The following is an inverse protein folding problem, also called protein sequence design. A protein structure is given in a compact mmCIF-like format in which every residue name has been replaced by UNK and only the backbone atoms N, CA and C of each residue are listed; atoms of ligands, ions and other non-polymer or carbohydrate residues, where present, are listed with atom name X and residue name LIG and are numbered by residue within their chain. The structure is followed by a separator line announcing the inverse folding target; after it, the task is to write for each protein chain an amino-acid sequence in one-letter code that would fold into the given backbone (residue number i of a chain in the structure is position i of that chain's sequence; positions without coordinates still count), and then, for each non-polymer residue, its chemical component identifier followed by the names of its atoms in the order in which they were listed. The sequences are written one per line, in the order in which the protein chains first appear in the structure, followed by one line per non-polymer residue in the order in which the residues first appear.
data_IF_530852750384
#
_entry.id   IF_530852750384
#
_cell.length_a   1.000
_cell.length_b   1.000
_cell.length_c   1.000
_cell.angle_alpha   90.00
_cell.angle_beta   90.00
_cell.angle_gamma   90.00
#
_symmetry.space_group_name_H-M   'P 1'
#
loop_
_entity.id
_entity.type
_entity.pdbx_description
1 polymer ?
#
# COMPACT_ATOMS: atom_id res chain seq x y z
N UNK A 1 -13.81 -30.35 -22.24
CA UNK A 1 -13.91 -30.07 -21.10
C UNK A 1 -12.61 -29.65 -21.09
N UNK A 2 -12.17 -27.87 -21.13
CA UNK A 2 -10.40 -27.77 -21.81
C UNK A 2 -9.59 -27.98 -20.02
N UNK A 3 -9.03 -28.49 -20.08
CA UNK A 3 -8.28 -28.67 -18.67
C UNK A 3 -7.76 -27.55 -18.72
N UNK A 4 -8.13 -26.59 -17.79
CA UNK A 4 -7.00 -25.08 -17.75
C UNK A 4 -5.71 -25.76 -16.95
N UNK A 5 -4.88 -26.19 -17.10
CA UNK A 5 -3.36 -26.70 -16.28
C UNK A 5 -3.39 -25.42 -15.15
N UNK A 6 -3.32 -25.36 -13.99
CA UNK A 6 -2.96 -24.82 -13.08
C UNK A 6 -1.90 -23.85 -13.16
N UNK A 7 -1.77 -22.56 -13.61
CA UNK A 7 -0.61 -21.62 -13.69
C UNK A 7 0.25 -21.72 -12.69
N UNK A 8 1.44 -22.35 -12.87
CA UNK A 8 2.93 -22.95 -12.42
C UNK A 8 2.71 -21.29 -11.59
N UNK A 9 2.28 -21.00 -10.39
CA UNK A 9 2.56 -19.68 -9.52
C UNK A 9 4.16 -19.91 -9.18
N UNK A 10 5.07 -18.77 -8.92
CA UNK A 10 6.35 -18.96 -8.45
C UNK A 10 6.10 -19.15 -6.90
N UNK A 11 6.77 -19.85 -6.30
CA UNK A 11 6.65 -19.97 -4.06
C UNK A 11 7.36 -18.16 -4.13
N UNK A 12 6.80 -17.56 -2.93
CA UNK A 12 7.50 -16.40 -2.46
C UNK A 12 8.45 -17.20 -1.32
N UNK A 13 10.12 -16.76 -1.13
CA UNK A 13 10.55 -17.09 -0.78
C UNK A 13 10.55 -16.62 0.59
N UNK A 14 10.94 -17.31 1.83
CA UNK A 14 11.13 -16.45 3.25
C UNK A 14 12.06 -15.40 3.21
N UNK A 15 11.37 -14.34 3.95
CA UNK A 15 12.22 -12.85 3.74
C UNK A 15 12.15 -12.29 2.37
N UNK A 16 11.40 -12.15 1.59
CA UNK A 16 11.47 -11.91 0.02
C UNK A 16 10.83 -10.55 0.61
N UNK A 17 11.53 -9.93 0.24
CA UNK A 17 11.26 -8.05 0.29
C UNK A 17 10.82 -7.63 -1.38
N UNK A 18 9.58 -7.18 -1.39
CA UNK A 18 9.07 -6.21 -2.63
C UNK A 18 9.15 -4.73 -2.07
N UNK A 19 9.06 -4.09 -2.74
CA UNK A 19 9.10 -2.33 -2.57
C UNK A 19 8.72 -1.50 -3.44
N UNK A 20 7.69 -0.47 -3.03
CA UNK A 20 7.70 0.46 -4.01
C UNK A 20 7.67 1.72 -3.39
N UNK A 21 7.68 2.95 -3.96
CA UNK A 21 7.76 4.32 -3.92
C UNK A 21 6.35 4.96 -4.32
N UNK A 22 5.58 5.80 -4.22
CA UNK A 22 4.82 7.12 -4.54
C UNK A 22 5.11 8.25 -4.22
N UNK A 23 5.18 9.05 -5.12
CA UNK A 23 5.18 10.73 -4.58
C UNK A 23 3.87 10.95 -4.04
N UNK A 24 4.38 11.93 -2.70
CA UNK A 24 3.01 12.92 -2.53
C UNK A 24 2.06 13.87 -2.87
N UNK A 25 1.47 13.91 -3.07
CA UNK A 25 0.35 15.49 -3.33
C UNK A 25 -0.18 16.73 -2.61
N UNK A 26 -0.63 18.31 -2.92
CA UNK A 26 -1.03 18.89 -2.66
C UNK A 26 -2.04 19.12 -3.08
N UNK A 27 -3.55 19.19 -2.76
CA UNK A 27 -4.54 19.56 -3.18
C UNK A 27 -4.59 21.28 -3.41
N UNK A 28 -5.13 21.75 -4.58
CA UNK A 28 -5.51 22.62 -4.91
C UNK A 28 -7.20 23.05 -4.39
N UNK A 29 -7.65 22.06 -5.36
CA UNK A 29 -9.43 22.25 -5.40
C UNK A 29 -9.52 20.67 -4.68
N UNK A 30 -9.72 20.97 -3.20
CA UNK A 30 -9.97 19.56 -2.28
C UNK A 30 -12.02 19.71 -2.90
N UNK A 31 -12.21 17.95 -2.94
CA UNK A 31 -13.83 17.74 -2.65
C UNK A 31 -13.91 17.66 -1.27
N UNK A 32 -15.06 18.66 -1.04
CA UNK A 32 -15.83 18.92 -0.02
C UNK A 32 -17.29 18.05 0.25
N UNK A 33 -17.31 16.31 0.90
CA UNK A 33 -18.09 15.82 0.73
C UNK A 33 -18.54 14.55 -0.28
N UNK A 34 -19.17 13.44 0.64
CA UNK A 34 -19.64 12.51 -0.70
C UNK A 34 -20.69 12.26 -0.86
N UNK A 35 -20.99 11.68 -2.39
CA UNK A 35 -22.57 11.37 -2.72
C UNK A 35 -22.81 10.59 -3.00
N UNK A 36 -23.17 9.58 -2.08
CA UNK A 36 -23.88 8.18 -1.67
C UNK A 36 -23.51 7.28 -0.64
N UNK A 37 -23.97 6.61 -0.02
CA UNK A 37 -24.01 5.80 1.29
C UNK A 37 -22.88 5.00 0.78
N UNK A 38 -22.67 4.24 -0.31
CA UNK A 38 -21.36 3.23 -0.47
C UNK A 38 -20.60 3.22 -0.98
N UNK A 39 -20.86 4.47 -2.10
CA UNK A 39 -19.64 4.37 -3.12
C UNK A 39 -17.70 5.43 -2.55
N UNK A 40 -18.24 5.72 -1.48
CA UNK A 40 -17.33 7.15 -1.33
C UNK A 40 -17.42 8.43 -3.13
N UNK A 41 -18.36 8.45 -3.86
CA UNK A 41 -18.28 9.36 -4.66
C UNK A 41 -18.08 10.86 -3.87
N UNK A 42 -16.85 11.22 -4.97
CA UNK A 42 -17.19 13.00 -4.13
C UNK A 42 -18.19 13.72 -5.05
N UNK A 43 -18.87 14.53 -4.82
CA UNK A 43 -19.76 15.77 -4.65
C UNK A 43 -19.23 16.82 -5.68
N UNK A 44 -17.75 17.13 -5.63
CA UNK A 44 -17.22 17.75 -6.45
C UNK A 44 -15.87 17.43 -6.97
N UNK A 45 -15.25 18.09 -8.14
CA UNK A 45 -14.74 17.84 -8.26
C UNK A 45 -13.32 18.25 -7.87
N UNK A 46 -11.81 17.48 -8.00
CA UNK A 46 -10.58 18.31 -7.30
C UNK A 46 -9.75 18.27 -7.76
N UNK A 47 -8.57 18.62 -7.57
CA UNK A 47 -7.58 19.01 -8.37
C UNK A 47 -6.17 19.11 -7.49
N UNK A 48 -5.07 18.34 -7.97
CA UNK A 48 -4.20 17.95 -6.81
C UNK A 48 -2.60 18.54 -7.95
N UNK A 49 -1.47 18.42 -7.55
CA UNK A 49 -0.45 18.52 -8.13
C UNK A 49 0.53 17.65 -7.49
N UNK A 50 1.12 16.88 -8.05
CA UNK A 50 1.61 15.45 -7.42
C UNK A 50 3.43 16.23 -7.14
N UNK A 51 4.36 16.30 -6.34
CA UNK A 51 5.18 16.54 -6.01
C UNK A 51 5.88 15.25 -5.54
N UNK A 52 6.82 15.22 -6.69
CA UNK A 52 7.83 14.08 -7.22
C UNK A 52 8.59 13.89 -5.77
N UNK A 53 9.50 14.98 -5.48
CA UNK A 53 10.48 14.57 -4.17
C UNK A 53 10.44 14.10 -3.09
N UNK A 54 8.19 14.40 -2.52
CA UNK A 54 7.94 13.88 -1.46
C UNK A 54 7.38 12.59 -1.48
N UNK A 55 7.94 11.38 -0.96
CA UNK A 55 7.80 10.12 -1.22
C UNK A 55 7.58 9.35 -0.22
N UNK A 56 6.11 8.36 -0.25
CA UNK A 56 6.16 7.17 0.74
C UNK A 56 6.61 5.80 -0.08
N UNK A 57 7.56 5.33 1.01
CA UNK A 57 8.13 3.57 0.60
C UNK A 57 7.66 3.07 1.63
N UNK A 58 6.99 1.84 0.94
CA UNK A 58 5.84 0.57 1.45
C UNK A 58 7.32 -0.20 1.20
N UNK A 59 7.60 -1.41 1.84
CA UNK A 59 8.15 -2.89 1.62
C UNK A 59 7.14 -3.76 2.38
N UNK A 60 7.05 -4.81 1.47
CA UNK A 60 6.10 -6.03 1.79
C UNK A 60 7.62 -7.47 2.08
N UNK A 61 7.52 -7.70 3.17
CA UNK A 61 8.02 -8.91 3.30
C UNK A 61 7.70 -9.90 3.74
N UNK A 62 7.85 -11.56 3.14
CA UNK A 62 7.00 -12.85 3.40
C UNK A 62 7.28 -13.13 4.43
N UNK A 63 6.63 -13.73 5.22
CA UNK A 63 7.24 -14.20 6.55
C UNK A 63 6.57 -15.51 6.55
N UNK A 64 7.28 -15.91 7.70
CA UNK A 64 6.90 -17.63 8.26
C UNK A 64 5.66 -18.04 8.02
N UNK A 65 4.82 -19.36 7.92
CA UNK A 65 3.53 -19.60 8.01
C UNK A 65 3.55 -19.77 9.61
N UNK A 66 1.79 -19.34 10.19
CA UNK A 66 1.26 -18.98 11.63
C UNK A 66 1.54 -17.93 11.76
N UNK A 67 1.99 -16.74 11.47
CA UNK A 67 2.00 -15.54 11.54
C UNK A 67 0.59 -14.40 10.55
N UNK A 68 0.30 -13.76 11.43
CA UNK A 68 -0.80 -12.91 11.21
C UNK A 68 -0.09 -11.38 10.35
N UNK A 69 -0.64 -11.16 9.22
CA UNK A 69 -0.04 -10.05 8.42
C UNK A 69 -0.06 -8.54 9.42
N UNK A 70 0.98 -7.95 9.77
CA UNK A 70 0.81 -6.89 10.38
C UNK A 70 1.32 -5.74 10.09
N UNK A 71 1.40 -4.70 10.33
CA UNK A 71 2.57 -3.47 9.95
C UNK A 71 3.45 -2.72 11.00
N UNK A 72 4.67 -2.74 10.84
CA UNK A 72 5.40 -1.91 11.10
C UNK A 72 6.09 -0.65 10.28
N UNK A 73 7.08 0.13 11.43
CA UNK A 73 7.16 1.10 10.69
C UNK A 73 8.86 0.92 10.00
N UNK A 74 8.66 1.52 8.82
CA UNK A 74 10.35 1.19 7.89
C UNK A 74 11.60 2.05 8.76
N UNK A 75 12.69 1.52 9.50
CA UNK A 75 13.38 2.03 10.00
C UNK A 75 14.69 2.17 8.54
N UNK A 76 14.92 2.95 8.26
CA UNK A 76 15.76 3.27 6.80
C UNK A 76 16.12 4.67 7.30
N UNK A 77 17.67 4.86 6.62
CA UNK A 77 18.30 5.98 6.98
C UNK A 77 17.80 7.25 5.97
N UNK A 78 17.78 8.15 6.28
CA UNK A 78 16.97 9.47 4.98
C UNK A 78 14.95 9.31 5.14
N UNK A 79 14.66 7.99 5.76
CA UNK A 79 13.59 8.29 5.87
C UNK A 79 12.71 8.12 7.41
N UNK A 80 11.31 8.86 7.77
CA UNK A 80 10.67 9.27 8.74
C UNK A 80 9.64 8.11 8.59
N UNK A 81 9.65 7.67 10.26
CA UNK A 81 8.57 6.78 10.58
C UNK A 81 7.47 7.81 10.76
N UNK A 82 5.94 6.99 10.41
CA UNK A 82 4.84 7.77 9.82
C UNK A 82 4.72 7.67 11.70
N UNK A 83 3.80 8.49 12.01
CA UNK A 83 3.07 8.03 13.83
C UNK A 83 1.41 7.80 13.29
N UNK A 84 1.45 6.52 13.00
CA UNK A 84 -0.02 5.76 12.12
C UNK A 84 -1.13 5.63 13.65
N UNK A 85 -1.72 5.75 13.80
CA UNK A 85 -2.82 5.73 14.91
C UNK A 85 -3.23 4.33 14.69
N UNK A 86 -3.65 3.55 15.31
CA UNK A 86 -4.25 2.02 15.33
C UNK A 86 -5.51 1.96 14.25
N UNK A 87 -5.79 3.09 14.56
CA UNK A 87 -7.01 3.35 13.20
C UNK A 87 -6.59 3.20 11.65
N UNK A 88 -5.12 4.15 11.57
CA UNK A 88 -4.48 4.18 10.35
C UNK A 88 -3.90 2.63 10.14
N UNK A 89 -3.31 2.05 11.43
CA UNK A 89 -2.94 0.39 10.54
C UNK A 89 -3.69 0.04 10.15
N UNK A 90 -4.82 -0.43 10.61
CA UNK A 90 -6.21 -1.21 10.68
C UNK A 90 -6.53 -0.85 9.13
N UNK A 91 -6.78 0.49 8.79
CA UNK A 91 -6.65 0.53 7.40
C UNK A 91 -5.98 0.35 6.23
N UNK A 92 -4.65 0.42 6.93
CA UNK A 92 -3.93 -0.24 5.63
C UNK A 92 -3.28 -1.58 5.35
N UNK A 93 -3.94 -2.13 6.90
CA UNK A 93 -4.01 -3.69 6.62
C UNK A 93 -5.01 -4.39 6.31
N UNK A 94 -6.43 -3.63 5.96
CA UNK A 94 -7.59 -3.75 5.53
C UNK A 94 -7.28 -3.66 4.08
N UNK A 95 -6.40 -2.81 3.73
CA UNK A 95 -6.10 -2.79 2.06
C UNK A 95 -4.87 -3.16 1.80
N UNK A 96 -4.24 -3.76 2.15
CA UNK A 96 -3.50 -5.04 1.92
C UNK A 96 -4.17 -6.35 1.73
N UNK A 97 -5.06 -6.98 2.80
CA UNK A 97 -5.68 -7.62 2.76
C UNK A 97 -7.15 -7.88 1.73
N UNK A 98 -7.66 -6.94 1.07
CA UNK A 98 -8.71 -6.75 0.10
C UNK A 98 -7.33 -7.54 -1.16
N UNK A 99 -6.41 -6.49 -1.15
CA UNK A 99 -5.62 -6.89 -2.48
C UNK A 99 -5.07 -7.95 -2.56
N UNK A 100 -4.86 -8.89 -1.44
CA UNK A 100 -3.76 -10.07 -1.17
C UNK A 100 -5.38 -11.04 -1.75
N UNK A 101 -7.01 -10.86 -1.48
CA UNK A 101 -7.77 -11.39 -1.85
C UNK A 101 -8.29 -11.29 -2.79
N UNK A 102 -7.77 -10.14 -4.15
CA UNK A 102 -8.25 -10.02 -5.25
C UNK A 102 -6.99 -10.90 -6.06
N UNK A 103 -6.35 -11.06 -5.90
CA UNK A 103 -5.10 -11.69 -6.82
C UNK A 103 -4.81 -12.84 -6.02
N UNK A 104 -5.15 -13.22 -5.15
CA UNK A 104 -4.98 -14.88 -4.59
C UNK A 104 -3.36 -15.26 -3.99
N UNK A 105 -3.42 -14.09 -3.77
CA UNK A 105 -1.87 -14.15 -2.80
C UNK A 105 -1.68 -14.84 -1.25
N UNK A 106 -1.05 -16.18 -1.04
CA UNK A 106 -0.91 -16.87 -0.17
C UNK A 106 -0.04 -16.26 0.75
N UNK A 107 0.02 -16.62 1.98
CA UNK A 107 1.09 -16.44 2.99
C UNK A 107 0.70 -15.95 4.34
N UNK A 108 1.82 -15.12 4.90
CA UNK A 108 1.86 -14.05 6.17
C UNK A 108 3.00 -13.29 5.82
N UNK A 109 2.92 -12.12 5.45
CA UNK A 109 3.73 -10.40 5.06
C UNK A 109 3.55 -9.59 6.70
N UNK A 110 4.90 -8.91 6.86
CA UNK A 110 4.94 -7.40 7.58
C UNK A 110 5.01 -6.52 6.03
N UNK A 111 3.99 -5.42 6.36
CA UNK A 111 4.49 -4.72 6.00
C UNK A 111 5.05 -3.12 6.84
N UNK A 112 6.17 -2.85 5.60
CA UNK A 112 6.79 -1.26 6.75
C UNK A 112 6.30 -0.56 5.86
N UNK A 113 6.43 0.50 6.44
CA UNK A 113 6.32 2.14 5.52
C UNK A 113 7.20 3.51 5.92
N UNK A 114 7.69 3.90 5.38
CA UNK A 114 8.09 5.75 5.75
C UNK A 114 8.16 6.54 4.99
N UNK A 115 8.36 7.68 5.20
CA UNK A 115 7.95 9.28 4.44
C UNK A 115 9.49 9.71 4.32
N UNK A 116 9.74 10.24 3.41
CA UNK A 116 10.87 11.45 3.05
C UNK A 116 10.53 12.65 3.82
N UNK A 117 9.27 13.06 3.98
CA UNK A 117 8.58 14.29 4.88
C UNK A 117 7.94 13.88 5.85
N UNK A 118 7.95 14.93 6.30
CA UNK A 118 7.01 15.17 8.20
C UNK A 118 5.56 14.44 7.50
N UNK A 119 4.99 14.03 8.68
CA UNK A 119 3.67 13.67 8.39
C UNK A 119 3.02 14.92 9.05
N UNK A 120 1.60 14.44 8.59
CA UNK A 120 0.77 16.11 9.42
C UNK A 120 0.72 17.49 8.92
N UNK A 121 1.52 17.92 7.73
CA UNK A 121 1.81 18.90 7.20
C UNK A 121 0.83 19.36 6.35
N UNK A 122 0.12 18.81 6.35
CA UNK A 122 -1.14 19.40 4.74
C UNK A 122 -0.66 18.59 3.77
N UNK A 123 0.12 17.86 3.41
CA UNK A 123 0.94 17.03 2.43
C UNK A 123 0.09 15.53 2.25
N UNK A 124 -0.44 14.97 1.46
CA UNK A 124 -1.71 13.67 1.43
C UNK A 124 -0.62 12.41 1.45
N UNK A 125 -0.20 12.70 2.37
CA UNK A 125 0.75 11.55 3.26
C UNK A 125 -0.22 10.04 3.17
N UNK A 126 -1.36 9.91 3.29
CA UNK A 126 -2.12 9.19 3.48
C UNK A 126 -2.45 8.57 1.93
N UNK A 127 -2.55 9.45 0.69
CA UNK A 127 -2.62 8.78 -0.81
C UNK A 127 -1.65 8.14 -1.49
N UNK A 128 -0.42 8.91 -1.05
CA UNK A 128 0.76 8.06 -1.42
C UNK A 128 1.31 6.93 -0.74
N UNK A 129 0.61 6.70 0.61
CA UNK A 129 1.13 5.53 1.53
C UNK A 129 0.29 4.40 0.83
N UNK A 130 -1.14 4.34 0.39
CA UNK A 130 -1.81 3.37 -0.50
C UNK A 130 -1.54 3.43 -1.73
N UNK A 131 -0.86 4.37 -2.24
CA UNK A 131 -0.35 4.25 -3.83
C UNK A 131 1.38 3.15 -3.91
N UNK A 132 1.84 3.28 -2.91
CA UNK A 132 2.92 2.41 -2.56
C UNK A 132 2.65 1.56 -2.23
N UNK A 133 1.68 1.29 -1.62
CA UNK A 133 1.14 -0.03 -0.58
C UNK A 133 0.63 -1.11 -1.95
N UNK A 134 0.04 -0.61 -2.93
CA UNK A 134 -0.35 -0.98 -4.45
C UNK A 134 0.18 -1.19 -5.10
N UNK A 135 1.44 -0.48 -5.55
CA UNK A 135 2.17 -0.39 -6.04
C UNK A 135 3.50 -1.92 -5.40
N UNK A 136 3.77 -2.21 -4.74
CA UNK A 136 4.42 -3.24 -3.46
C UNK A 136 3.55 -4.10 -4.15
N UNK A 137 2.42 -4.56 -3.90
CA UNK A 137 1.62 -5.22 -4.04
C UNK A 137 1.54 -5.97 -5.35
N UNK A 138 1.64 -5.20 -6.58
CA UNK A 138 1.78 -5.27 -7.77
C UNK A 138 3.36 -6.35 -7.96
N UNK A 139 4.33 -5.58 -7.33
CA UNK A 139 5.78 -6.33 -7.16
C UNK A 139 5.67 -8.10 -6.84
N UNK A 140 4.64 -7.85 -6.17
CA UNK A 140 4.53 -9.87 -5.36
C UNK A 140 3.94 -10.75 -5.94
N UNK A 141 2.87 -9.51 -7.25
CA UNK A 141 1.75 -10.58 -8.32
C UNK A 141 2.79 -10.96 -9.43
N UNK A 142 3.36 -9.71 -9.50
CA UNK A 142 4.51 -9.84 -11.10
C UNK A 142 5.32 -10.97 -10.79
N UNK A 143 5.83 -10.81 -9.43
CA UNK A 143 7.00 -12.05 -8.83
C UNK A 143 6.09 -13.29 -8.98
N UNK A 144 5.18 -13.54 -8.57
CA UNK A 144 4.46 -14.78 -8.63
C UNK A 144 3.71 -15.28 -10.05
N UNK A 145 3.27 -14.37 -10.59
CA UNK A 145 3.06 -14.41 -12.27
C UNK A 145 4.28 -13.79 -13.18
N UNK A 146 5.23 -15.06 -13.30
CA UNK A 146 6.22 -14.72 -14.51
C UNK A 146 5.35 -14.26 -16.08
#
# INVERSE_FOLDING_TARGET
MSDVQPINQREISFHQVFAAEAPSNIALIKYMGKSGNEKNWPSNASLSITLPELRTRVEIEKLGDNVQDYWEPLQKNGWIVPELSLKGQMRFLEHWKFLKGKWNVEGSFVIRSANNFPSDCGLASSASSFAALTLAAKEVVEYLLP
#
